data_IF_146824071761
#
_entry.id   IF_146824071761
#
_cell.length_a   1.000
_cell.length_b   1.000
_cell.length_c   1.000
_cell.angle_alpha   90.00
_cell.angle_beta   90.00
_cell.angle_gamma   90.00
#
_symmetry.space_group_name_H-M   'P 1'
#
loop_
_entity.id
_entity.type
_entity.pdbx_description
1 polymer ?
#
# COMPACT_ATOMS: atom_id res chain seq x y z
N UNK A 1 -35.40 88.18 -42.05
CA UNK A 1 -34.23 87.86 -40.65
C UNK A 1 -34.23 86.82 -40.59
N UNK A 2 -33.01 85.71 -41.17
CA UNK A 2 -33.10 84.14 -40.73
C UNK A 2 -34.30 83.49 -39.75
N UNK A 3 -34.93 81.92 -40.10
CA UNK A 3 -33.87 81.21 -40.74
C UNK A 3 -34.74 80.10 -40.86
N UNK A 4 -34.59 78.89 -42.02
CA UNK A 4 -34.60 77.88 -41.77
C UNK A 4 -36.08 76.73 -42.18
N UNK A 5 -36.03 76.55 -43.43
CA UNK A 5 -36.89 74.78 -43.49
C UNK A 5 -35.96 74.37 -43.39
N UNK A 6 -35.92 72.57 -43.27
CA UNK A 6 -37.73 71.77 -43.65
C UNK A 6 -37.30 70.20 -43.02
N UNK A 7 -38.20 69.59 -42.77
CA UNK A 7 -37.59 67.90 -43.45
C UNK A 7 -38.00 67.26 -42.10
N UNK A 8 -39.07 66.20 -42.31
CA UNK A 8 -39.84 64.71 -42.46
C UNK A 8 -38.02 64.40 -42.09
N UNK A 9 -38.13 63.26 -41.20
CA UNK A 9 -37.07 61.92 -40.64
C UNK A 9 -38.62 60.75 -40.38
N UNK A 10 -39.18 59.86 -41.06
CA UNK A 10 -39.31 58.47 -40.84
C UNK A 10 -38.32 58.06 -41.24
N UNK A 11 -37.71 57.00 -40.27
CA UNK A 11 -37.48 55.64 -40.55
C UNK A 11 -36.77 54.96 -39.34
N UNK A 12 -37.94 53.79 -39.33
CA UNK A 12 -37.95 52.53 -38.55
C UNK A 12 -36.37 51.89 -38.65
N UNK A 13 -36.13 51.75 -37.57
CA UNK A 13 -35.11 50.34 -37.46
C UNK A 13 -33.71 50.38 -36.53
N UNK A 14 -33.63 49.80 -35.15
CA UNK A 14 -33.12 48.73 -34.84
C UNK A 14 -33.15 48.10 -33.54
N UNK A 15 -33.84 47.32 -33.66
CA UNK A 15 -34.21 46.32 -32.27
C UNK A 15 -33.21 44.67 -33.13
N UNK A 16 -31.87 45.43 -33.25
CA UNK A 16 -31.02 44.25 -33.82
C UNK A 16 -29.22 44.14 -33.23
N UNK A 17 -29.31 44.69 -31.88
CA UNK A 17 -27.77 44.62 -31.40
C UNK A 17 -27.14 44.47 -30.32
N UNK A 18 -28.26 42.95 -30.05
CA UNK A 18 -27.40 42.31 -28.84
C UNK A 18 -27.39 40.78 -29.07
N UNK A 19 -27.27 40.29 -30.31
CA UNK A 19 -26.54 38.87 -30.34
C UNK A 19 -26.06 38.70 -31.12
N UNK A 20 -25.33 38.92 -31.66
CA UNK A 20 -23.67 38.61 -32.33
C UNK A 20 -22.51 38.81 -31.79
N UNK A 21 -21.96 38.20 -30.67
CA UNK A 21 -21.37 37.88 -30.08
C UNK A 21 -20.07 36.83 -30.97
N UNK A 22 -19.18 38.04 -31.41
CA UNK A 22 -18.05 36.99 -32.19
C UNK A 22 -17.24 36.51 -31.33
N UNK A 23 -17.72 35.67 -30.59
CA UNK A 23 -16.57 35.54 -29.99
C UNK A 23 -15.23 34.82 -30.65
N UNK A 24 -14.24 35.06 -31.28
CA UNK A 24 -13.24 34.56 -31.93
C UNK A 24 -12.99 33.24 -31.45
N UNK A 25 -12.69 31.96 -32.00
CA UNK A 25 -11.69 31.21 -32.13
C UNK A 25 -11.01 30.93 -31.28
N UNK A 26 -9.75 31.78 -31.20
CA UNK A 26 -8.81 32.13 -30.43
C UNK A 26 -9.37 32.52 -28.52
N UNK A 27 -10.53 33.34 -28.68
CA UNK A 27 -10.50 32.88 -26.94
C UNK A 27 -11.52 31.86 -26.63
N UNK A 28 -12.21 31.13 -27.56
CA UNK A 28 -12.76 29.76 -27.18
C UNK A 28 -11.44 28.45 -27.09
N UNK A 29 -10.00 28.80 -27.94
CA UNK A 29 -9.27 28.00 -27.65
C UNK A 29 -8.55 28.06 -26.24
N UNK A 30 -8.30 29.47 -26.22
CA UNK A 30 -7.74 29.92 -24.96
C UNK A 30 -8.65 29.42 -23.69
N UNK A 31 -10.20 29.59 -24.09
CA UNK A 31 -11.07 28.97 -22.51
C UNK A 31 -10.61 27.84 -22.40
N UNK A 32 -10.42 26.81 -23.82
CA UNK A 32 -10.47 25.26 -23.40
C UNK A 32 -8.85 24.87 -22.77
N UNK A 33 -7.79 25.80 -23.50
CA UNK A 33 -6.43 25.24 -22.65
C UNK A 33 -6.51 25.68 -21.11
N UNK A 34 -6.99 26.71 -20.92
CA UNK A 34 -7.49 27.01 -19.33
C UNK A 34 -7.95 26.31 -18.49
N UNK A 35 -9.05 25.45 -19.40
CA UNK A 35 -10.34 24.73 -18.24
C UNK A 35 -9.03 23.18 -18.47
N UNK A 36 -8.60 23.05 -19.48
CA UNK A 36 -8.09 21.66 -19.30
C UNK A 36 -6.73 21.86 -18.59
N UNK A 37 -6.02 23.06 -18.55
CA UNK A 37 -4.71 22.90 -17.70
C UNK A 37 -5.31 23.28 -15.74
N UNK A 38 -6.66 23.67 -15.74
CA UNK A 38 -6.83 23.49 -14.25
C UNK A 38 -7.76 22.36 -14.17
N UNK A 39 -8.05 21.56 -15.08
CA UNK A 39 -8.74 19.75 -14.85
C UNK A 39 -7.71 19.18 -14.45
N UNK A 40 -6.21 19.43 -15.66
CA UNK A 40 -5.31 18.75 -15.75
C UNK A 40 -4.44 18.81 -14.19
N UNK A 41 -4.18 20.48 -13.72
CA UNK A 41 -4.12 19.98 -12.35
C UNK A 41 -4.54 20.11 -11.45
N UNK A 42 -5.61 19.72 -11.10
CA UNK A 42 -6.84 19.21 -10.44
C UNK A 42 -6.71 17.75 -10.62
N UNK A 43 -6.62 17.37 -11.79
CA UNK A 43 -6.71 15.61 -12.07
C UNK A 43 -4.92 15.32 -11.34
N UNK A 44 -3.93 15.86 -11.50
CA UNK A 44 -2.61 15.77 -10.71
C UNK A 44 -2.19 15.70 -9.31
N UNK A 45 -3.41 16.69 -8.43
CA UNK A 45 -3.70 16.98 -6.99
C UNK A 45 -4.21 16.08 -6.43
N UNK A 46 -5.25 15.39 -7.10
CA UNK A 46 -6.23 14.13 -6.78
C UNK A 46 -5.46 13.40 -6.17
N UNK A 47 -5.04 13.18 -4.39
CA UNK A 47 -4.33 12.75 -3.47
C UNK A 47 -4.18 11.39 -4.01
N UNK A 48 -3.17 10.58 -4.10
CA UNK A 48 -3.20 9.00 -4.32
C UNK A 48 -3.18 8.82 -2.58
N UNK A 49 -4.17 7.60 -2.62
CA UNK A 49 -4.77 7.21 -1.51
C UNK A 49 -5.24 5.29 -1.85
N UNK A 50 -4.68 4.75 -0.67
CA UNK A 50 -5.03 3.38 -0.89
C UNK A 50 -5.23 2.77 1.00
N UNK A 51 -5.74 1.67 0.96
CA UNK A 51 -5.70 0.41 2.44
C UNK A 51 -4.71 -0.40 2.39
N UNK A 52 -3.38 -0.21 3.22
CA UNK A 52 -2.73 -1.25 3.46
C UNK A 52 -2.95 -2.06 4.80
N UNK A 53 -2.55 -3.39 4.53
CA UNK A 53 -3.12 -4.17 4.98
C UNK A 53 -1.60 -5.09 5.28
N UNK A 54 -1.66 -5.95 6.57
CA UNK A 54 -0.54 -6.85 6.45
C UNK A 54 -0.39 -8.04 7.15
N UNK A 55 -0.10 -9.36 7.03
CA UNK A 55 0.10 -10.14 8.28
C UNK A 55 1.54 -10.73 8.29
N UNK A 56 1.32 -11.21 9.67
CA UNK A 56 3.10 -11.67 10.11
C UNK A 56 2.78 -13.42 10.20
N UNK A 57 3.46 -14.28 10.43
CA UNK A 57 3.87 -15.43 10.52
C UNK A 57 5.24 -16.35 10.31
N UNK A 58 4.96 -17.41 10.76
CA UNK A 58 6.54 -17.90 10.52
C UNK A 58 6.22 -19.63 9.69
N UNK A 59 6.23 -19.68 8.44
CA UNK A 59 6.71 -20.46 7.74
C UNK A 59 8.09 -21.56 7.75
N UNK A 60 7.63 -22.82 7.98
CA UNK A 60 8.68 -23.71 7.75
C UNK A 60 9.14 -23.54 6.08
N UNK A 61 10.27 -24.00 5.97
CA UNK A 61 11.15 -23.98 4.78
C UNK A 61 10.78 -25.15 3.90
N UNK A 62 10.26 -26.02 4.04
CA UNK A 62 10.02 -27.09 3.31
C UNK A 62 8.31 -26.35 2.56
N UNK A 63 7.83 -25.47 3.44
CA UNK A 63 6.25 -25.38 2.76
C UNK A 63 6.35 -24.06 2.06
N UNK A 64 7.31 -22.96 1.99
CA UNK A 64 7.87 -22.11 1.33
C UNK A 64 8.31 -22.74 -0.12
N UNK A 65 9.35 -23.76 -0.05
CA UNK A 65 10.11 -23.93 -1.29
C UNK A 65 9.00 -24.26 -1.85
N UNK A 66 7.91 -25.42 -1.87
CA UNK A 66 7.25 -25.88 -2.20
C UNK A 66 6.25 -24.89 -2.99
N UNK A 67 6.12 -23.78 -2.78
CA UNK A 67 5.44 -22.38 -3.52
C UNK A 67 6.00 -22.28 -4.59
N UNK A 68 7.52 -22.43 -4.88
CA UNK A 68 7.96 -22.55 -6.08
C UNK A 68 8.23 -20.81 -6.56
N UNK A 69 8.30 -19.81 -5.54
CA UNK A 69 7.92 -18.51 -5.46
C UNK A 69 9.63 -18.38 -5.96
N UNK A 70 9.80 -17.34 -6.93
CA UNK A 70 10.91 -16.46 -7.59
C UNK A 70 11.25 -14.89 -6.41
N UNK A 71 11.79 -15.19 -5.86
CA UNK A 71 12.03 -13.78 -4.59
C UNK A 71 13.36 -13.11 -4.85
N UNK A 72 12.71 -11.55 -5.21
CA UNK A 72 13.75 -10.34 -5.12
C UNK A 72 14.57 -10.22 -3.69
N UNK A 73 16.00 -10.44 -4.42
CA UNK A 73 16.65 -9.40 -3.24
C UNK A 73 16.64 -8.26 -3.01
N UNK A 74 16.65 -8.00 -1.17
CA UNK A 74 16.68 -6.12 -1.36
C UNK A 74 17.96 -6.04 -0.83
N UNK A 75 18.37 -5.40 -1.07
CA UNK A 75 19.89 -4.32 -0.78
C UNK A 75 20.43 -4.29 0.45
N UNK A 76 21.24 -5.08 1.16
CA UNK A 76 21.74 -4.65 2.21
C UNK A 76 20.80 -4.87 3.41
N UNK A 77 19.80 -6.29 3.46
CA UNK A 77 18.92 -7.04 3.94
C UNK A 77 18.67 -8.36 4.21
N UNK A 78 18.46 -9.24 5.28
CA UNK A 78 18.24 -10.67 4.89
C UNK A 78 16.54 -11.34 4.20
N UNK A 79 16.24 -9.88 3.94
CA UNK A 79 14.38 -10.24 3.16
C UNK A 79 14.52 -9.96 2.02
N UNK A 80 13.97 -10.85 1.70
CA UNK A 80 13.48 -11.07 0.21
C UNK A 80 12.08 -10.77 -0.44
N UNK A 81 11.68 -10.66 -1.42
CA UNK A 81 10.16 -10.26 -1.87
C UNK A 81 9.94 -10.95 -3.12
N UNK A 82 8.31 -11.43 -3.17
CA UNK A 82 7.69 -11.91 -4.55
C UNK A 82 6.30 -11.37 -4.41
N UNK A 83 5.91 -10.85 -5.15
CA UNK A 83 4.10 -11.07 -5.83
C UNK A 83 3.66 -12.40 -5.61
N UNK A 84 2.93 -12.50 -4.98
CA UNK A 84 1.74 -13.59 -4.72
C UNK A 84 -0.15 -13.22 -4.96
N UNK A 85 -0.77 -14.17 -5.50
CA UNK A 85 -1.71 -14.12 -5.87
C UNK A 85 -2.51 -15.09 -4.53
N UNK A 86 -3.90 -14.57 -4.06
CA UNK A 86 -4.32 -15.25 -3.01
C UNK A 86 -3.48 -15.92 -2.03
N UNK A 87 -2.81 -15.21 -1.44
CA UNK A 87 -2.10 -16.03 -0.59
C UNK A 87 -2.73 -15.68 0.63
N UNK A 88 -2.78 -16.58 1.88
CA UNK A 88 -3.05 -16.39 3.04
C UNK A 88 -1.67 -17.37 3.91
N UNK A 89 -1.20 -16.35 4.77
CA UNK A 89 -0.12 -16.84 5.29
C UNK A 89 -0.64 -17.50 6.89
N UNK A 90 -1.95 -17.61 6.68
CA UNK A 90 -2.82 -18.69 8.18
C UNK A 90 -3.14 -19.50 7.99
N UNK A 91 -2.71 -19.75 6.05
CA UNK A 91 -2.83 -21.48 6.05
C UNK A 91 -1.14 -22.51 6.10
N UNK A 92 -0.33 -21.30 6.72
CA UNK A 92 0.73 -21.90 6.72
C UNK A 92 1.39 -22.14 7.93
N UNK A 93 0.03 -22.06 8.91
CA UNK A 93 0.56 -22.65 10.30
C UNK A 93 1.20 -23.53 10.70
N UNK A 94 2.50 -23.18 11.40
CA UNK A 94 3.84 -24.79 11.61
C UNK A 94 3.19 -25.64 11.49
N UNK A 95 3.58 -26.80 10.90
CA UNK A 95 3.25 -28.03 11.12
C UNK A 95 4.48 -28.13 12.37
N UNK A 96 5.25 -27.52 12.52
CA UNK A 96 5.88 -28.23 13.71
C UNK A 96 5.10 -28.21 14.88
N UNK A 97 4.96 -28.77 15.81
CA UNK A 97 3.60 -29.42 16.88
C UNK A 97 2.98 -28.58 17.72
N UNK A 98 3.80 -27.59 17.56
CA UNK A 98 3.11 -26.27 18.69
C UNK A 98 1.87 -25.24 18.50
N UNK A 99 1.23 -25.13 19.50
CA UNK A 99 0.22 -24.38 19.21
C UNK A 99 0.08 -22.68 19.64
N UNK A 100 0.25 -22.29 18.07
CA UNK A 100 0.38 -20.48 18.52
C UNK A 100 -0.82 -19.76 18.48
N UNK A 101 -0.96 -18.64 18.74
CA UNK A 101 -2.22 -17.73 18.12
C UNK A 101 -1.70 -16.98 17.00
N UNK A 102 -2.46 -17.00 16.24
CA UNK A 102 -2.44 -15.89 14.93
C UNK A 102 -2.03 -14.70 15.57
N UNK A 103 -0.74 -13.51 14.74
CA UNK A 103 -0.40 -12.38 14.61
C UNK A 103 -1.77 -11.37 14.37
N UNK A 104 -1.52 -10.36 14.96
CA UNK A 104 -2.92 -9.60 14.79
C UNK A 104 -2.91 -8.76 13.35
N UNK A 105 -3.77 -9.27 12.07
CA UNK A 105 -3.72 -8.54 11.09
C UNK A 105 -4.07 -7.29 11.02
N UNK A 106 -3.64 -6.09 10.67
CA UNK A 106 -4.01 -4.74 10.61
C UNK A 106 -4.15 -4.69 9.60
N UNK A 107 -4.92 -3.43 9.25
CA UNK A 107 -5.43 -2.76 7.59
C UNK A 107 -5.45 -1.69 8.30
N UNK A 108 -5.04 -0.69 7.74
CA UNK A 108 -5.10 1.46 7.54
C UNK A 108 -5.28 1.74 6.46
N UNK A 109 -5.89 3.41 6.36
CA UNK A 109 -5.79 3.80 5.52
C UNK A 109 -4.47 4.72 5.37
N UNK A 110 -4.36 4.66 4.23
CA UNK A 110 -2.62 5.00 3.79
C UNK A 110 -2.67 6.15 2.96
N UNK A 111 -2.42 7.99 3.42
CA UNK A 111 -2.59 8.48 2.56
C UNK A 111 -0.74 8.99 1.88
N UNK A 112 -0.99 9.91 0.67
CA UNK A 112 0.26 10.26 -0.10
C UNK A 112 1.71 10.44 0.52
N UNK A 113 2.88 9.77 0.40
CA UNK A 113 3.89 10.60 0.63
C UNK A 113 4.47 11.72 0.53
N UNK A 114 5.23 11.85 1.48
CA UNK A 114 5.56 11.14 2.62
C UNK A 114 4.64 11.18 3.87
N UNK A 115 4.09 9.70 3.78
CA UNK A 115 3.23 10.05 5.50
C UNK A 115 4.35 9.05 6.15
N UNK A 116 4.54 9.26 7.93
CA UNK A 116 5.24 8.24 8.26
C UNK A 116 4.77 6.78 8.94
N UNK A 117 4.88 5.86 8.76
CA UNK A 117 4.44 4.80 9.29
C UNK A 117 4.55 4.67 10.77
N UNK A 118 3.10 4.42 11.47
CA UNK A 118 3.36 3.60 12.49
C UNK A 118 4.22 2.31 12.78
N UNK A 119 5.01 3.11 14.08
CA UNK A 119 5.52 2.06 14.39
C UNK A 119 4.33 0.97 15.08
N UNK A 120 4.41 -0.53 14.83
CA UNK A 120 3.80 -1.48 15.24
C UNK A 120 4.65 -2.84 15.97
N UNK A 121 4.27 -3.10 16.74
CA UNK A 121 4.84 -4.32 18.07
C UNK A 121 3.81 -5.31 18.18
N UNK A 122 3.95 -6.47 17.84
CA UNK A 122 3.01 -7.30 18.21
C UNK A 122 3.88 -8.42 18.93
N UNK A 123 3.13 -9.27 19.75
CA UNK A 123 3.89 -10.64 20.56
C UNK A 123 2.35 -11.79 20.45
N UNK A 124 2.79 -13.23 20.17
CA UNK A 124 2.41 -14.35 20.56
C UNK A 124 2.77 -14.93 21.61
N UNK A 125 1.95 -15.83 21.99
CA UNK A 125 2.43 -17.09 23.06
C UNK A 125 2.61 -18.26 22.21
N UNK A 126 4.00 -19.10 21.95
CA UNK A 126 4.31 -20.60 21.32
C UNK A 126 4.45 -21.38 22.49
N UNK A 127 3.83 -22.26 22.05
CA UNK A 127 3.75 -23.72 23.57
C UNK A 127 4.30 -24.98 22.35
N UNK A 128 5.05 -25.64 22.87
CA UNK A 128 4.96 -27.07 22.42
C UNK A 128 4.46 -28.05 23.28
N UNK A 129 3.26 -28.92 22.87
CA UNK A 129 3.01 -29.85 23.07
C UNK A 129 3.70 -31.02 24.05
N UNK A 130 5.36 -30.73 24.11
CA UNK A 130 5.90 -31.79 24.76
C UNK A 130 6.83 -31.69 25.98
N UNK A 131 6.43 -32.43 27.23
CA UNK A 131 6.95 -32.40 28.67
C UNK A 131 6.38 -32.11 29.23
N UNK A 132 5.93 -31.74 30.52
CA UNK A 132 5.36 -31.28 32.00
C UNK A 132 5.85 -30.50 32.75
N UNK A 133 5.93 -29.48 33.10
CA UNK A 133 5.01 -28.50 32.01
C UNK A 133 5.67 -28.42 30.80
N UNK A 134 4.46 -27.85 29.50
CA UNK A 134 5.49 -28.02 28.39
C UNK A 134 5.80 -26.45 28.02
N UNK A 135 7.23 -26.81 27.21
CA UNK A 135 8.08 -25.41 27.34
C UNK A 135 7.03 -24.52 26.21
N UNK A 136 7.07 -22.72 26.65
CA UNK A 136 6.74 -22.00 26.39
C UNK A 136 7.52 -21.08 25.42
N UNK A 137 7.36 -20.26 24.82
CA UNK A 137 8.18 -19.45 24.24
C UNK A 137 7.23 -18.02 23.72
N UNK A 138 8.18 -16.74 23.84
CA UNK A 138 7.40 -15.50 23.41
C UNK A 138 7.31 -15.59 21.67
N UNK A 139 7.01 -15.15 20.91
CA UNK A 139 7.59 -14.89 19.54
C UNK A 139 6.81 -13.26 19.44
N UNK A 140 8.02 -12.50 18.65
CA UNK A 140 7.50 -10.84 18.59
C UNK A 140 8.45 -10.77 17.85
N UNK A 141 7.31 -9.26 17.25
CA UNK A 141 7.57 -8.72 15.53
C UNK A 141 7.40 -7.32 15.67
N UNK A 142 8.49 -6.44 15.57
CA UNK A 142 8.53 -5.26 15.87
C UNK A 142 8.70 -4.92 14.00
N UNK A 143 7.97 -4.14 13.44
CA UNK A 143 7.75 -2.91 12.28
C UNK A 143 7.73 -1.03 12.18
N UNK A 144 8.75 -1.15 11.85
CA UNK A 144 8.56 0.34 11.76
C UNK A 144 9.25 1.08 10.50
N UNK A 145 8.88 2.50 9.76
CA UNK A 145 9.19 3.24 9.33
C UNK A 145 8.08 4.08 8.45
N UNK A 146 7.71 3.68 6.86
CA UNK A 146 7.01 3.87 6.06
C UNK A 146 6.18 2.79 4.70
N UNK A 147 5.37 3.41 4.73
CA UNK A 147 4.45 3.32 3.55
C UNK A 147 3.56 4.25 3.38
N UNK A 148 3.54 4.16 1.97
CA UNK A 148 2.67 5.20 0.75
C UNK A 148 2.62 5.05 -0.32
N UNK A 149 1.69 5.50 -1.07
CA UNK A 149 0.92 6.13 -2.62
C UNK A 149 1.59 7.38 -3.08
N UNK A 150 2.53 7.50 -4.51
CA UNK A 150 2.44 8.47 -5.06
C UNK A 150 1.68 8.57 -6.26
N UNK A 151 1.53 9.74 -7.20
CA UNK A 151 1.52 9.89 -8.70
C UNK A 151 2.94 10.16 -9.04
N UNK A 152 3.10 9.55 -10.10
CA UNK A 152 4.31 9.81 -11.06
C UNK A 152 3.31 9.88 -12.70
N UNK A 153 3.50 10.97 -13.06
CA UNK A 153 2.36 11.43 -14.16
C UNK A 153 1.14 10.48 -14.23
N UNK A 154 0.95 9.29 -14.86
CA UNK A 154 -0.66 9.03 -15.03
C UNK A 154 -0.47 7.35 -14.24
N UNK A 155 0.62 7.28 -13.19
CA UNK A 155 0.60 6.00 -12.94
C UNK A 155 0.64 6.28 -11.42
N UNK A 156 -0.08 5.38 -10.80
CA UNK A 156 0.16 5.04 -9.19
C UNK A 156 0.80 4.72 -8.84
N UNK A 157 1.63 4.96 -7.88
CA UNK A 157 2.95 4.30 -7.31
C UNK A 157 2.88 3.81 -6.15
N UNK A 158 3.36 2.33 -5.35
CA UNK A 158 3.18 2.23 -4.23
C UNK A 158 4.64 2.11 -3.49
N UNK A 159 5.13 2.90 -2.38
CA UNK A 159 6.13 2.53 -1.78
C UNK A 159 6.08 1.90 -0.29
N UNK A 160 6.58 0.92 0.10
CA UNK A 160 7.40 0.86 1.29
C UNK A 160 8.91 0.42 1.55
N UNK A 161 9.17 1.04 2.97
CA UNK A 161 10.33 1.11 3.44
C UNK A 161 10.31 0.81 5.13
N UNK A 162 10.75 -0.42 5.57
CA UNK A 162 9.92 -0.49 6.94
C UNK A 162 11.68 -1.48 7.42
N UNK A 163 11.87 -0.76 8.75
CA UNK A 163 12.94 -1.40 9.79
C UNK A 163 11.66 -2.70 10.72
N UNK A 164 12.60 -4.03 10.42
CA UNK A 164 11.68 -5.20 10.84
C UNK A 164 12.79 -5.63 12.16
N UNK A 165 12.07 -5.94 12.95
CA UNK A 165 12.85 -6.97 14.35
C UNK A 165 11.91 -8.16 14.49
N UNK A 166 12.41 -9.27 13.91
CA UNK A 166 11.52 -10.44 15.06
C UNK A 166 12.31 -11.14 15.57
N UNK A 167 11.79 -11.59 17.00
CA UNK A 167 12.66 -12.85 17.66
C UNK A 167 11.38 -14.11 17.70
N UNK A 168 12.55 -14.84 17.72
CA UNK A 168 11.33 -16.52 17.84
C UNK A 168 11.52 -16.99 18.49
N UNK A 169 11.26 -18.02 19.32
CA UNK A 169 11.91 -19.10 20.48
C UNK A 169 12.45 -20.24 19.74
N UNK A 170 13.48 -20.50 20.49
CA UNK A 170 13.91 -21.78 19.58
C UNK A 170 13.98 -23.27 20.17
N UNK A 171 13.43 -24.22 19.70
CA UNK A 171 12.99 -25.12 20.98
C UNK A 171 13.61 -26.36 20.46
N UNK A 172 14.87 -26.42 19.73
CA UNK A 172 15.88 -27.44 19.32
C UNK A 172 16.11 -27.98 20.00
N UNK A 173 16.63 -27.24 20.93
CA UNK A 173 17.58 -27.84 21.65
C UNK A 173 16.95 -27.97 23.24
N UNK A 174 15.50 -27.75 24.03
CA UNK A 174 15.31 -27.46 24.84
C UNK A 174 14.94 -29.02 26.41
N UNK A 175 15.63 -29.68 26.26
CA UNK A 175 15.36 -30.84 27.44
C UNK A 175 14.93 -30.36 29.02
N UNK A 176 15.67 -29.24 29.22
CA UNK A 176 15.25 -28.70 30.58
C UNK A 176 15.21 -27.17 30.68
N UNK A 177 14.83 -26.38 30.32
CA UNK A 177 14.62 -24.95 30.72
C UNK A 177 12.96 -24.75 30.03
N UNK A 178 11.75 -23.75 30.73
CA UNK A 178 10.86 -23.90 30.71
C UNK A 178 10.87 -22.67 29.56
N UNK A 179 11.51 -22.00 29.40
CA UNK A 179 11.91 -20.53 28.46
C UNK A 179 12.68 -20.66 27.27
N UNK A 180 12.72 -21.19 25.85
CA UNK A 180 13.44 -21.17 24.98
C UNK A 180 14.51 -19.89 24.96
N UNK A 181 15.98 -20.67 24.46
CA UNK A 181 16.70 -19.17 23.93
C UNK A 181 15.62 -18.58 22.44
N UNK A 182 16.42 -17.26 22.57
CA UNK A 182 15.58 -16.31 21.10
C UNK A 182 16.68 -16.57 20.34
N UNK A 183 16.43 -16.53 19.14
CA UNK A 183 17.06 -16.52 17.47
C UNK A 183 16.05 -14.92 17.43
N UNK A 184 16.57 -14.10 16.63
CA UNK A 184 16.59 -12.47 16.07
C UNK A 184 17.09 -12.62 14.53
N UNK A 185 15.98 -12.41 13.54
CA UNK A 185 16.43 -11.63 12.47
C UNK A 185 15.67 -10.03 12.27
N UNK A 186 16.68 -9.42 11.97
CA UNK A 186 16.63 -8.02 11.74
C UNK A 186 16.84 -7.53 10.71
N UNK A 187 15.86 -6.32 9.94
CA UNK A 187 16.47 -5.96 8.23
C UNK A 187 15.66 -4.88 7.77
N UNK A 188 15.40 -4.86 6.79
CA UNK A 188 14.97 -4.30 5.92
C UNK A 188 13.61 -4.44 4.52
N UNK A 189 12.46 -4.27 4.88
CA UNK A 189 12.03 -4.74 3.85
C UNK A 189 11.82 -2.99 2.85
N UNK A 190 11.53 -3.64 1.59
CA UNK A 190 12.15 -2.41 0.75
C UNK A 190 10.89 -2.84 -0.50
N UNK A 191 10.16 -2.10 -0.55
CA UNK A 191 9.70 -1.99 -2.07
C UNK A 191 9.32 -0.56 -3.31
N UNK A 192 9.55 -0.39 -3.98
CA UNK A 192 8.74 0.80 -4.74
C UNK A 192 9.01 0.69 -6.05
N UNK A 193 7.51 0.45 -6.64
CA UNK A 193 7.21 0.36 -8.05
C UNK A 193 5.53 0.51 -7.90
N UNK A 194 4.63 -0.04 -9.41
CA UNK A 194 3.73 -0.24 -9.50
C UNK A 194 2.93 -0.61 -8.37
N UNK A 195 1.86 -0.43 -8.23
CA UNK A 195 0.82 -1.29 -7.59
C UNK A 195 0.94 -2.56 -7.41
N UNK A 196 1.27 -3.79 -6.77
CA UNK A 196 1.14 -5.20 -7.26
C UNK A 196 -0.56 -5.48 -7.20
N UNK A 197 -0.51 -6.30 -8.30
CA UNK A 197 -1.73 -6.89 -8.81
C UNK A 197 -2.44 -7.52 -7.58
N UNK A 198 -1.18 -8.50 -6.71
CA UNK A 198 -1.43 -9.26 -5.89
C UNK A 198 -1.03 -8.86 -4.51
N UNK A 199 -0.45 -9.31 -3.53
CA UNK A 199 0.17 -9.43 -2.27
C UNK A 199 1.79 -9.48 -2.64
N UNK A 200 2.62 -8.42 -1.29
CA UNK A 200 3.76 -8.35 -1.65
C UNK A 200 4.25 -9.74 0.00
N UNK A 201 4.55 -10.72 -0.55
CA UNK A 201 5.24 -11.57 0.39
C UNK A 201 7.02 -11.22 0.56
N UNK A 202 7.02 -11.03 1.82
CA UNK A 202 8.58 -10.88 2.62
C UNK A 202 8.87 -11.75 3.25
N UNK A 203 10.32 -12.28 3.22
CA UNK A 203 10.70 -13.65 3.63
C UNK A 203 12.02 -13.09 4.36
N UNK A 204 12.26 -13.60 5.31
CA UNK A 204 13.90 -13.77 5.77
C UNK A 204 13.89 -14.71 6.24
N UNK A 205 15.18 -16.16 6.38
CA UNK A 205 15.75 -16.35 7.01
C UNK A 205 15.67 -16.30 8.72
N UNK A 206 15.14 -17.30 9.77
CA UNK A 206 15.49 -17.57 10.96
C UNK A 206 16.63 -18.43 11.51
N UNK A 207 16.09 -19.69 10.97
CA UNK A 207 17.17 -20.55 11.23
C UNK A 207 16.83 -21.64 9.73
N UNK A 208 17.86 -22.87 9.61
CA UNK A 208 17.86 -23.25 8.28
C UNK A 208 15.91 -23.78 7.84
N UNK A 209 15.40 -24.43 9.05
CA UNK A 209 13.94 -24.73 8.56
C UNK A 209 13.21 -23.99 8.90
N UNK A 210 13.20 -22.40 8.93
CA UNK A 210 12.26 -21.75 9.43
C UNK A 210 12.26 -20.17 9.21
N UNK A 211 11.08 -19.42 8.14
CA UNK A 211 11.61 -18.23 7.73
C UNK A 211 10.29 -17.31 8.82
N UNK A 212 10.66 -16.05 8.70
CA UNK A 212 9.62 -14.96 9.27
C UNK A 212 9.17 -14.45 8.12
N UNK A 213 7.73 -14.46 8.11
CA UNK A 213 7.21 -14.21 6.85
C UNK A 213 6.05 -12.74 6.68
N UNK A 214 5.74 -11.73 6.34
CA UNK A 214 5.22 -10.92 6.69
C UNK A 214 4.84 -10.56 4.92
N UNK A 215 3.24 -10.63 4.84
CA UNK A 215 2.61 -10.37 3.42
C UNK A 215 1.70 -9.32 3.68
N UNK A 216 2.26 -8.38 2.77
CA UNK A 216 1.88 -7.07 3.03
C UNK A 216 0.60 -7.01 1.38
N UNK A 217 -0.50 -6.45 1.66
CA UNK A 217 -1.53 -6.09 0.83
C UNK A 217 -1.49 -4.56 0.47
N UNK A 218 -1.49 -3.82 -0.59
CA UNK A 218 -1.90 -2.79 -0.83
C UNK A 218 -3.07 -2.65 -2.36
N UNK A 219 -3.99 -2.33 -2.01
CA UNK A 219 -4.94 -1.67 -2.62
C UNK A 219 -5.34 -0.10 -2.92
N UNK A 220 -5.31 0.06 -3.91
CA UNK A 220 -5.79 2.08 -4.49
C UNK A 220 -7.20 2.22 -3.30
N UNK A 221 -7.53 3.33 -2.82
CA UNK A 221 -9.10 3.22 -3.01
C UNK A 221 -9.39 4.26 -4.22
N UNK A 222 -10.79 4.32 -4.53
CA UNK A 222 -11.72 4.51 -5.44
C UNK A 222 -12.18 5.93 -4.97
N UNK A 223 -11.71 7.43 -5.76
CA UNK A 223 -12.28 8.53 -5.09
C UNK A 223 -13.56 8.82 -4.93
N UNK A 224 -14.30 8.12 -5.72
CA UNK A 224 -15.83 8.71 -5.92
C UNK A 224 -16.36 7.68 -4.51
N UNK A 225 -15.90 6.43 -4.60
CA UNK A 225 -16.59 5.65 -3.14
C UNK A 225 -16.30 5.49 -1.85
N UNK A 226 -14.77 5.87 -1.65
CA UNK A 226 -13.93 5.59 -0.29
C UNK A 226 -13.53 4.46 -0.39
N UNK A 227 -13.83 3.24 -1.48
CA UNK A 227 -13.76 1.77 -1.08
C UNK A 227 -12.42 1.73 -1.40
N UNK A 228 -11.93 0.34 -1.17
CA UNK A 228 -11.41 -0.10 -1.80
C UNK A 228 -11.39 -0.73 -3.08
N UNK A 229 -10.28 -0.29 -3.95
CA UNK A 229 -10.62 -0.90 -5.38
C UNK A 229 -10.16 -2.63 -5.87
N UNK A 230 -11.49 -2.96 -6.00
CA UNK A 230 -11.30 -4.18 -6.69
C UNK A 230 -10.20 -4.62 -7.24
N UNK A 231 -9.27 -5.58 -7.37
CA UNK A 231 -8.23 -5.48 -8.30
C UNK A 231 -8.84 -6.62 -9.41
N UNK A 232 -9.35 -6.45 -10.69
CA UNK A 232 -9.71 -6.93 -11.84
C UNK A 232 -9.35 -7.96 -11.73
N UNK A 233 -9.88 -9.05 -11.90
CA UNK A 233 -9.15 -10.76 -12.16
C UNK A 233 -8.01 -10.47 -13.31
#
# INVERSE_FOLDING_TARGET
MHDSDPSTTSHAGSSRGLLQGRFSLRWMMVGIAVLAAIFGYLGYFRSARGVVSYQIETIPAKKLDALGLTFRAIKDSPYRWAEVKDFDLTAFAPEDDRIQQPFRAKEREVHMWPYQADSYTDSRFVKVPRGDPPPQGIESTQLGGFWGFRKAGLHLQFRLELQVGHQYPDFSNTPEEHFPKTKMVEGKLFYEGKIPAGDLLFIAPIDNDVYHAILVRARPMDAATNAPTKTAP
#
